data_IF_374578607508
#
_entry.id   IF_374578607508
#
_cell.length_a   1.000
_cell.length_b   1.000
_cell.length_c   1.000
_cell.angle_alpha   90.00
_cell.angle_beta   90.00
_cell.angle_gamma   90.00
#
_symmetry.space_group_name_H-M   'P 1'
#
loop_
_entity.id
_entity.type
_entity.pdbx_description
1 polymer ?
#
# COMPACT_ATOMS: atom_id res chain seq x y z
N UNK A 1 1.02 -48.62 -22.87
CA UNK A 1 1.22 -47.54 -23.45
C UNK A 1 0.11 -46.33 -23.17
N UNK A 2 0.71 -45.88 -22.06
CA UNK A 2 -0.35 -44.77 -21.82
C UNK A 2 1.02 -43.29 -21.07
N UNK A 3 0.68 -42.68 -21.80
CA UNK A 3 2.02 -41.47 -21.72
C UNK A 3 1.30 -40.22 -20.97
N UNK A 4 1.16 -40.64 -19.49
CA UNK A 4 0.59 -39.32 -18.78
C UNK A 4 1.12 -37.72 -18.88
N UNK A 5 0.10 -37.13 -19.85
CA UNK A 5 0.57 -35.55 -20.13
C UNK A 5 1.30 -35.17 -18.78
N UNK A 6 2.03 -34.42 -19.08
CA UNK A 6 2.23 -33.17 -17.70
C UNK A 6 1.48 -32.38 -17.92
N UNK A 7 0.37 -32.23 -17.08
CA UNK A 7 -0.55 -30.79 -17.01
C UNK A 7 0.76 -29.86 -17.08
N UNK A 8 0.81 -28.90 -17.93
CA UNK A 8 2.25 -27.90 -17.68
C UNK A 8 1.12 -26.92 -17.23
N UNK A 9 0.98 -26.92 -15.63
CA UNK A 9 0.81 -25.69 -15.13
C UNK A 9 1.36 -24.32 -15.58
N UNK A 10 0.73 -23.57 -16.83
CA UNK A 10 1.34 -22.66 -17.57
C UNK A 10 0.79 -21.49 -16.16
N UNK A 11 1.83 -21.32 -15.28
CA UNK A 11 2.25 -20.15 -14.32
C UNK A 11 2.64 -18.90 -14.84
N UNK A 12 1.62 -18.74 -16.14
CA UNK A 12 1.75 -17.33 -16.84
C UNK A 12 1.72 -16.40 -16.24
N UNK A 13 2.34 -15.66 -15.35
CA UNK A 13 2.18 -14.59 -14.27
C UNK A 13 2.54 -13.27 -15.08
N UNK A 14 2.02 -13.10 -16.21
CA UNK A 14 1.41 -11.59 -16.69
C UNK A 14 0.06 -11.29 -16.51
N UNK A 15 -0.91 -12.45 -16.64
CA UNK A 15 -2.02 -11.54 -16.67
C UNK A 15 -2.91 -11.57 -15.48
N UNK A 16 -2.54 -12.49 -14.57
CA UNK A 16 -2.90 -12.48 -13.10
C UNK A 16 -2.78 -11.54 -11.75
N UNK A 17 -1.38 -11.02 -12.86
CA UNK A 17 -0.65 -9.95 -11.50
C UNK A 17 -1.01 -8.78 -11.39
N UNK A 18 -1.85 -8.28 -12.47
CA UNK A 18 -2.52 -7.08 -11.92
C UNK A 18 -3.93 -7.27 -12.24
N UNK A 19 -4.76 -8.38 -11.88
CA UNK A 19 -5.97 -9.01 -12.28
C UNK A 19 -6.60 -8.25 -10.95
N UNK A 20 -6.59 -7.93 -10.14
CA UNK A 20 -7.27 -6.85 -8.87
C UNK A 20 -7.40 -5.81 -8.61
N UNK A 21 -6.28 -4.72 -9.27
CA UNK A 21 -6.14 -3.72 -9.43
C UNK A 21 -7.20 -3.37 -11.11
N UNK A 22 -6.55 -3.99 -11.95
CA UNK A 22 -7.75 -3.75 -13.23
C UNK A 22 -9.24 -3.69 -13.05
N UNK A 23 -9.52 -5.04 -11.76
CA UNK A 23 -10.91 -5.22 -11.32
C UNK A 23 -11.44 -4.01 -11.07
N UNK A 24 -10.94 -3.38 -9.37
CA UNK A 24 -10.93 -2.02 -8.84
C UNK A 24 -11.29 -1.09 -9.35
N UNK A 25 -9.74 -0.56 -11.03
CA UNK A 25 -10.17 0.30 -10.98
C UNK A 25 -11.31 0.33 -12.31
N UNK A 26 -11.66 -0.48 -13.48
CA UNK A 26 -12.23 -0.52 -14.51
C UNK A 26 -14.24 -0.94 -13.77
N UNK A 27 -14.27 -1.62 -12.87
CA UNK A 27 -15.73 -2.72 -13.10
C UNK A 27 -16.56 -1.89 -12.38
N UNK A 28 -17.74 -1.62 -13.11
CA UNK A 28 -19.04 -0.97 -12.43
C UNK A 28 -19.64 -1.24 -11.50
N UNK A 29 -19.70 -2.66 -10.85
CA UNK A 29 -19.93 -2.27 -9.80
C UNK A 29 -19.13 -1.74 -8.52
N UNK A 30 -18.07 -1.28 -8.62
CA UNK A 30 -17.09 -0.17 -7.86
C UNK A 30 -17.26 1.13 -8.23
N UNK A 31 -18.09 1.36 -9.09
CA UNK A 31 -18.34 2.68 -8.98
C UNK A 31 -18.64 3.67 -8.04
N UNK A 32 -17.89 4.16 -7.18
CA UNK A 32 -18.46 4.89 -5.75
C UNK A 32 -18.24 4.24 -5.21
N UNK A 33 -17.47 3.17 -4.95
CA UNK A 33 -17.33 2.44 -3.60
C UNK A 33 -15.87 2.75 -3.03
N UNK A 34 -15.86 3.03 -2.02
CA UNK A 34 -14.00 3.76 -1.50
C UNK A 34 -14.14 3.31 0.05
N UNK A 35 -12.77 2.95 0.61
CA UNK A 35 -12.30 2.94 1.82
C UNK A 35 -12.63 0.89 2.22
N UNK A 36 -12.29 0.41 1.09
CA UNK A 36 -12.88 -1.15 1.15
C UNK A 36 -11.06 -1.79 0.48
N UNK A 37 -11.06 -2.48 1.20
CA UNK A 37 -9.90 -3.69 0.64
C UNK A 37 -10.14 -4.83 -0.35
N UNK A 38 -9.41 -4.93 -1.48
CA UNK A 38 -10.12 -5.88 -2.29
C UNK A 38 -8.89 -6.98 -2.42
N UNK A 39 -8.28 -8.45 -2.20
CA UNK A 39 -7.98 -9.19 -2.42
C UNK A 39 -8.80 -10.35 -3.25
N UNK A 40 -7.54 -10.63 -4.71
CA UNK A 40 -8.35 -11.80 -5.87
C UNK A 40 -9.32 -11.56 -6.13
N UNK A 41 -9.85 -10.09 -6.74
CA UNK A 41 -10.96 -9.73 -6.62
C UNK A 41 -12.31 -9.58 -5.97
N UNK A 42 -12.06 -10.07 -4.99
CA UNK A 42 -13.07 -9.89 -3.84
C UNK A 42 -12.44 -8.83 -2.48
N UNK A 43 -14.19 -8.65 -2.21
CA UNK A 43 -13.59 -7.84 -0.71
C UNK A 43 -12.97 -8.32 0.46
N UNK A 44 -11.86 -8.22 1.26
CA UNK A 44 -10.98 -8.59 1.91
C UNK A 44 -11.06 -7.57 3.53
N UNK A 45 -10.45 -8.25 4.52
CA UNK A 45 -10.46 -7.98 5.26
C UNK A 45 -8.73 -7.36 5.60
N UNK A 46 -8.02 -6.64 5.86
CA UNK A 46 -6.85 -6.46 6.04
C UNK A 46 -6.39 -6.52 7.76
N UNK A 47 -5.41 -6.71 7.49
CA UNK A 47 -4.49 -6.63 8.89
C UNK A 47 -5.09 -5.34 9.75
N UNK A 48 -4.53 -6.06 11.13
CA UNK A 48 -5.34 -5.20 12.13
C UNK A 48 -4.42 -4.20 12.59
N UNK A 49 -2.96 -3.90 11.91
CA UNK A 49 -2.34 -3.21 12.26
C UNK A 49 -2.46 -2.39 10.37
N UNK A 50 -2.99 -2.56 9.33
CA UNK A 50 -3.42 -1.71 8.19
C UNK A 50 -4.68 -0.82 8.85
N UNK A 51 -5.77 -1.21 9.50
CA UNK A 51 -6.73 -0.87 9.91
C UNK A 51 -6.98 0.48 11.18
N UNK A 52 -5.61 0.01 11.65
CA UNK A 52 -5.56 1.06 12.66
C UNK A 52 -5.41 2.72 12.34
N UNK A 53 -6.63 3.13 12.42
CA UNK A 53 -6.23 5.04 12.61
C UNK A 53 -4.81 5.74 12.78
N UNK A 54 -4.36 5.59 14.23
CA UNK A 54 -3.40 5.82 14.93
C UNK A 54 -2.06 5.55 14.02
N UNK A 55 -1.89 4.22 13.39
CA UNK A 55 -0.74 4.22 12.56
C UNK A 55 -0.85 4.24 11.54
N UNK A 56 -2.16 4.97 10.75
CA UNK A 56 -2.56 5.40 9.79
C UNK A 56 -2.42 7.30 9.57
N UNK A 57 -2.56 7.61 11.10
CA UNK A 57 -1.93 9.14 11.02
C UNK A 57 -0.53 9.46 11.44
N UNK A 58 0.55 8.57 12.30
CA UNK A 58 1.74 8.35 12.00
C UNK A 58 2.35 8.76 10.71
N UNK A 59 1.83 7.26 9.92
CA UNK A 59 2.48 6.85 8.84
C UNK A 59 2.19 8.73 8.27
N UNK A 60 1.09 9.21 7.73
CA UNK A 60 0.88 10.34 7.12
C UNK A 60 1.86 11.19 7.56
N UNK A 61 2.16 11.69 8.95
CA UNK A 61 3.02 12.76 9.10
C UNK A 61 4.75 12.76 8.84
N UNK A 62 5.33 10.73 8.89
CA UNK A 62 6.53 10.24 8.11
C UNK A 62 6.35 10.89 7.16
N UNK A 63 5.47 10.60 6.29
CA UNK A 63 5.53 10.47 4.42
C UNK A 63 5.38 12.14 4.48
N UNK A 64 5.00 13.24 5.16
CA UNK A 64 4.68 14.59 4.77
C UNK A 64 6.56 14.94 5.00
N UNK A 65 6.74 14.29 6.16
CA UNK A 65 7.96 15.12 6.54
C UNK A 65 9.42 14.78 5.83
N UNK A 66 8.90 13.66 4.66
CA UNK A 66 9.80 12.79 3.96
C UNK A 66 9.64 13.18 2.30
N UNK A 67 8.46 14.20 2.05
CA UNK A 67 7.86 14.44 0.91
C UNK A 67 7.53 16.03 0.93
N UNK A 68 8.38 16.25 1.89
CA UNK A 68 8.22 18.17 2.30
C UNK A 68 9.35 18.83 0.99
N UNK A 69 9.48 19.11 0.22
CA UNK A 69 10.57 19.88 -0.30
C UNK A 69 11.78 20.28 0.01
N UNK A 70 13.03 19.44 -0.04
CA UNK A 70 14.20 19.94 0.54
C UNK A 70 14.07 21.62 0.41
N UNK A 71 14.16 22.00 1.81
CA UNK A 71 14.85 23.89 1.59
C UNK A 71 15.91 23.90 0.76
N UNK A 72 15.48 24.62 -0.37
CA UNK A 72 17.10 25.70 -1.07
C UNK A 72 17.96 25.09 0.02
N UNK A 73 18.90 24.56 -0.51
CA UNK A 73 20.21 23.76 0.14
C UNK A 73 21.31 24.80 -0.41
N UNK A 74 20.92 26.08 -0.94
CA UNK A 74 22.06 27.34 -1.58
C UNK A 74 21.97 28.58 -0.95
N UNK A 75 21.11 28.38 0.02
CA UNK A 75 21.46 29.92 1.25
C UNK A 75 21.57 30.00 2.38
N UNK A 76 20.89 29.63 3.07
CA UNK A 76 21.25 29.35 5.14
C UNK A 76 20.90 27.86 4.83
N UNK A 77 22.26 27.37 5.43
CA UNK A 77 22.48 26.13 6.30
C UNK A 77 21.74 25.79 7.64
N UNK A 78 20.84 25.22 7.53
CA UNK A 78 20.34 24.83 8.74
C UNK A 78 19.62 23.51 8.45
N UNK A 79 19.84 22.11 9.29
CA UNK A 79 19.55 20.60 8.87
C UNK A 79 18.17 21.14 10.53
N UNK A 80 16.96 20.68 9.12
CA UNK A 80 16.16 20.17 9.91
C UNK A 80 15.84 18.97 10.86
N UNK A 81 16.38 19.29 12.09
CA UNK A 81 15.99 18.52 13.33
C UNK A 81 14.72 17.36 12.80
N UNK A 82 15.03 16.17 12.32
CA UNK A 82 13.83 15.62 12.25
C UNK A 82 12.91 15.26 13.64
N UNK A 83 11.84 15.38 14.03
CA UNK A 83 11.05 15.57 15.40
C UNK A 83 11.64 13.96 16.00
N UNK A 84 12.23 14.28 17.08
CA UNK A 84 12.76 12.94 17.74
C UNK A 84 11.60 12.30 18.11
N UNK A 85 11.22 11.37 17.71
CA UNK A 85 10.35 10.16 18.61
C UNK A 85 10.46 10.44 19.68
N UNK A 86 9.82 10.97 20.20
CA UNK A 86 9.92 10.97 21.88
C UNK A 86 8.71 10.07 22.08
N UNK A 87 9.16 9.07 23.30
CA UNK A 87 8.27 8.28 23.33
C UNK A 87 7.10 8.87 24.27
N UNK A 88 6.02 9.82 23.95
CA UNK A 88 4.85 9.64 25.45
C UNK A 88 4.54 8.33 25.46
N UNK A 89 4.86 7.73 26.93
CA UNK A 89 5.02 6.44 27.93
C UNK A 89 3.13 6.23 27.57
N UNK A 90 3.79 4.98 27.06
CA UNK A 90 2.96 4.15 27.94
C UNK A 90 1.86 4.58 28.95
N UNK A 91 0.13 4.54 28.32
CA UNK A 91 -0.40 3.87 30.11
C UNK A 91 -1.81 3.66 29.42
#
# INVERSE_FOLDING_TARGET
>A
METKEPKAVLRSGSLQAAATTCYVATHPRLAGVSGKYFADCNEASPSSSASSPHEAARLWRASESVTAPRPDRTRFGLEPAFPSDSPDEEM
#
